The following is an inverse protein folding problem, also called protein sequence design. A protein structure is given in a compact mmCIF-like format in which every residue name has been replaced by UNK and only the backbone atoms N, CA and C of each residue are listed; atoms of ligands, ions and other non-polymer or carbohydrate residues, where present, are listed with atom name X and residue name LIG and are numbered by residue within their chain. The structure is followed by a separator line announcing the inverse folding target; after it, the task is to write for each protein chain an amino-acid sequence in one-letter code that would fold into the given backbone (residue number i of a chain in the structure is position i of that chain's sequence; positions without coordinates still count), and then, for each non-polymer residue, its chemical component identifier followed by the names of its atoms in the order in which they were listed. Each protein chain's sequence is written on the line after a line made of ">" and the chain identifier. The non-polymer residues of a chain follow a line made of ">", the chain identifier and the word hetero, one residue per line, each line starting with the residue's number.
data_IF_593536342037
#
_entry.id   IF_593536342037
#
_cell.length_a   1.000
_cell.length_b   1.000
_cell.length_c   1.000
_cell.angle_alpha   90.00
_cell.angle_beta   90.00
_cell.angle_gamma   90.00
#
_symmetry.space_group_name_H-M   'P 1'
#
loop_
_entity.id
_entity.type
_entity.pdbx_description
1 polymer ?
#
# COMPACT_ATOMS: atom_id res chain seq x y z
N UNK A 1 -1.50 -12.62 -14.20
CA UNK A 1 -1.12 -11.76 -12.80
C UNK A 1 -1.51 -11.92 -11.70
N UNK A 2 -1.07 -12.30 -10.36
CA UNK A 2 -1.26 -12.55 -9.50
C UNK A 2 -1.73 -11.70 -8.04
N UNK A 3 -2.70 -12.02 -7.68
CA UNK A 3 -3.41 -10.70 -7.23
C UNK A 3 -4.38 -9.49 -7.53
N UNK A 4 -5.48 -9.12 -7.09
CA UNK A 4 -6.37 -8.01 -7.62
C UNK A 4 -6.47 -7.19 -6.79
N UNK A 5 -5.56 -6.88 -6.24
CA UNK A 5 -5.72 -5.27 -5.73
C UNK A 5 -4.93 -4.17 -6.61
N UNK A 6 -4.71 -3.15 -6.19
CA UNK A 6 -4.35 -1.77 -6.99
C UNK A 6 -3.36 -2.01 -7.79
N UNK A 7 -1.84 -2.73 -7.65
CA UNK A 7 -1.42 -3.12 -8.85
C UNK A 7 -1.98 -3.83 -9.63
N UNK A 8 -2.27 -5.20 -9.18
CA UNK A 8 -2.68 -6.38 -9.96
C UNK A 8 -3.68 -5.98 -11.34
N UNK A 9 -4.65 -5.38 -10.52
CA UNK A 9 -5.52 -5.01 -11.27
C UNK A 9 -5.68 -3.71 -12.36
N UNK A 10 -4.60 -2.91 -11.92
CA UNK A 10 -4.30 -1.90 -12.99
C UNK A 10 -3.42 -2.64 -14.17
N UNK A 11 -2.31 -3.47 -13.48
CA UNK A 11 -1.64 -4.38 -14.79
C UNK A 11 -2.03 -5.05 -15.23
N UNK A 12 -3.56 -5.07 -15.47
CA UNK A 12 -4.27 -6.20 -15.98
C UNK A 12 -5.33 -5.34 -17.35
N UNK A 13 -5.68 -4.20 -16.68
CA UNK A 13 -6.27 -3.45 -17.86
C UNK A 13 -5.17 -2.84 -18.37
N UNK A 14 -4.13 -2.41 -17.77
CA UNK A 14 -3.01 -2.16 -18.99
C UNK A 14 -2.73 -2.76 -20.28
N UNK A 15 -2.31 -4.51 -19.86
CA UNK A 15 -2.19 -5.23 -20.73
C UNK A 15 -3.12 -5.65 -21.37
N UNK A 16 -4.57 -5.68 -20.95
CA UNK A 16 -5.84 -6.31 -21.75
C UNK A 16 -6.07 -5.15 -22.62
N UNK A 17 -5.83 -3.92 -22.65
CA UNK A 17 -6.19 -2.63 -23.33
C UNK A 17 -5.19 -2.32 -24.50
N UNK A 18 -3.99 -3.50 -24.41
CA UNK A 18 -3.10 -4.00 -26.11
C UNK A 18 -3.80 -5.01 -26.95
N UNK A 19 -4.53 -5.84 -26.33
CA UNK A 19 -5.23 -7.38 -26.84
C UNK A 19 -4.52 -8.55 -26.51
N UNK A 20 -3.83 -7.67 -25.26
CA UNK A 20 -3.50 -9.31 -24.58
C UNK A 20 -3.92 -10.30 -23.70
N UNK A 21 -3.87 -11.49 -23.80
CA UNK A 21 -4.98 -12.32 -23.49
C UNK A 21 -4.40 -12.21 -21.70
N UNK A 22 -4.93 -11.91 -21.07
CA UNK A 22 -4.74 -12.06 -19.34
C UNK A 22 -6.01 -12.18 -18.51
N UNK A 23 -4.88 -13.19 -17.61
CA UNK A 23 -5.60 -13.87 -16.47
C UNK A 23 -5.08 -13.12 -15.13
N UNK A 24 -6.07 -12.50 -14.38
CA UNK A 24 -6.03 -11.79 -13.31
C UNK A 24 -6.57 -12.52 -11.71
N UNK A 25 -5.94 -13.29 -11.04
CA UNK A 25 -5.62 -14.53 -9.97
C UNK A 25 -6.02 -13.61 -8.50
N UNK A 26 -7.38 -13.90 -8.03
CA UNK A 26 -7.15 -13.57 -6.63
C UNK A 26 -7.47 -14.70 -5.58
N UNK A 27 -7.00 -15.18 -4.38
CA UNK A 27 -7.58 -15.45 -3.46
C UNK A 27 -8.48 -15.31 -2.53
N UNK A 28 -9.08 -14.61 -2.59
CA UNK A 28 -9.92 -13.16 -1.99
C UNK A 28 -11.05 -13.64 -2.95
N UNK A 29 -12.92 -13.59 -2.34
CA UNK A 29 -14.27 -13.59 -3.00
C UNK A 29 -14.29 -12.39 -3.96
N UNK A 30 -13.74 -11.26 -3.30
CA UNK A 30 -14.21 -9.87 -3.76
C UNK A 30 -12.50 -8.58 -4.00
N UNK A 31 -12.33 -8.57 -4.75
CA UNK A 31 -11.21 -7.13 -5.10
C UNK A 31 -11.74 -5.86 -3.90
N UNK A 32 -10.23 -5.54 -2.96
CA UNK A 32 -10.14 -4.94 -1.68
C UNK A 32 -11.13 -5.09 -0.27
N UNK A 33 -11.54 -6.40 -0.53
CA UNK A 33 -12.17 -7.16 0.35
C UNK A 33 -11.73 -8.24 1.22
N UNK A 34 -11.41 -8.21 2.53
CA UNK A 34 -11.46 -7.51 3.43
C UNK A 34 -10.74 -6.35 3.40
N UNK A 35 -10.77 -4.94 3.75
CA UNK A 35 -9.77 -3.89 4.10
C UNK A 35 -9.15 -4.04 4.57
N UNK A 36 -7.84 -3.52 4.11
CA UNK A 36 -6.55 -3.86 5.10
C UNK A 36 -5.59 -2.60 4.43
N UNK A 37 -6.33 -1.26 5.22
CA UNK A 37 -5.73 0.04 4.88
C UNK A 37 -6.61 1.58 5.57
N UNK A 38 -5.36 2.28 5.50
CA UNK A 38 -6.36 3.38 6.41
C UNK A 38 -6.91 4.01 5.14
N UNK A 39 -6.93 3.81 3.97
CA UNK A 39 -7.62 4.22 2.90
C UNK A 39 -7.96 5.56 2.40
N UNK A 40 -6.77 6.59 3.30
CA UNK A 40 -6.04 7.66 2.72
C UNK A 40 -5.80 7.43 1.23
N UNK A 41 -5.98 8.21 0.09
CA UNK A 41 -5.00 8.73 -1.03
C UNK A 41 -5.08 10.18 -1.55
N UNK A 42 -4.08 10.60 -1.63
CA UNK A 42 -3.51 11.93 -2.33
C UNK A 42 -4.26 12.44 -3.46
N UNK A 43 -4.63 13.64 -3.17
CA UNK A 43 -5.48 14.30 -4.30
C UNK A 43 -4.53 14.44 -5.88
N UNK A 44 -3.38 14.07 -6.16
CA UNK A 44 -3.03 13.89 -6.79
C UNK A 44 -2.77 12.41 -7.71
N UNK A 45 -3.47 11.32 -7.19
CA UNK A 45 -4.14 10.26 -7.98
C UNK A 45 -5.39 10.76 -8.46
N UNK A 46 -5.33 10.87 -10.05
CA UNK A 46 -5.94 10.66 -10.38
C UNK A 46 -6.14 9.38 -11.94
N UNK A 47 -7.47 8.80 -11.91
CA UNK A 47 -8.05 7.47 -13.06
C UNK A 47 -9.50 8.00 -12.92
N UNK A 48 -9.09 7.97 -14.52
CA UNK A 48 -10.59 8.09 -15.55
C UNK A 48 -11.46 6.50 -14.98
N UNK A 49 -10.88 5.15 -15.05
CA UNK A 49 -11.43 4.41 -14.82
C UNK A 49 -12.48 4.43 -13.23
N UNK A 50 -11.92 4.86 -11.93
CA UNK A 50 -12.52 5.42 -10.97
C UNK A 50 -13.21 6.41 -10.88
N UNK A 51 -14.58 5.98 -10.47
CA UNK A 51 -16.17 6.56 -10.38
C UNK A 51 -15.76 7.61 -9.23
N UNK A 52 -15.23 8.54 -8.48
CA UNK A 52 -14.51 8.71 -7.27
C UNK A 52 -15.54 9.56 -6.58
N UNK A 53 -16.49 10.00 -7.52
CA UNK A 53 -17.94 10.56 -6.54
C UNK A 53 -18.35 9.38 -5.92
N UNK A 54 -17.94 7.97 -6.57
CA UNK A 54 -18.73 7.16 -5.39
C UNK A 54 -17.66 5.99 -4.82
N UNK A 55 -16.51 6.48 -5.30
CA UNK A 55 -15.34 5.57 -4.03
C UNK A 55 -15.07 6.53 -3.08
N UNK A 56 -15.16 8.13 -3.32
CA UNK A 56 -14.63 9.17 -2.03
C UNK A 56 -15.56 9.03 -1.18
N UNK A 57 -14.99 8.71 -0.06
CA UNK A 57 -15.95 8.69 1.22
C UNK A 57 -16.01 10.26 2.01
N UNK A 58 -14.93 11.35 1.97
CA UNK A 58 -15.06 12.73 2.33
C UNK A 58 -13.59 12.96 2.03
N UNK A 59 -13.79 14.05 1.36
CA UNK A 59 -12.48 15.20 1.31
C UNK A 59 -11.39 15.30 2.38
N UNK A 60 -9.99 15.53 2.31
CA UNK A 60 -9.24 16.22 3.25
C UNK A 60 -8.56 17.37 2.30
N UNK A 61 -8.26 17.82 3.98
CA UNK A 61 -7.51 19.16 4.06
C UNK A 61 -6.58 19.18 4.49
N UNK A 62 -6.39 18.84 5.11
CA UNK A 62 -5.54 19.46 6.39
C UNK A 62 -4.57 17.70 6.58
N UNK A 63 -3.56 17.95 7.31
CA UNK A 63 -2.66 16.85 8.38
C UNK A 63 -2.33 17.76 9.48
N UNK A 64 -2.93 16.75 10.46
CA UNK A 64 -2.47 17.35 12.40
C UNK A 64 -1.12 16.57 12.60
N UNK A 65 -0.36 16.83 12.65
CA UNK A 65 0.64 15.75 13.51
C UNK A 65 0.74 16.16 14.96
N UNK A 66 0.80 15.06 15.77
CA UNK A 66 1.09 15.31 17.46
C UNK A 66 2.40 14.27 17.51
N UNK A 67 3.86 15.45 17.95
CA UNK A 67 4.63 14.35 18.59
C UNK A 67 4.38 14.22 20.15
N UNK A 68 4.58 13.15 20.95
CA UNK A 68 4.17 12.91 21.93
C UNK A 68 3.16 13.48 22.91
N UNK A 69 2.43 13.71 22.10
CA UNK A 69 0.87 14.25 22.46
C UNK A 69 1.07 15.83 23.18
N UNK A 70 1.85 16.49 22.39
CA UNK A 70 2.61 18.22 22.79
C UNK A 70 1.53 18.82 21.71
N UNK A 71 1.74 19.69 21.96
CA UNK A 71 1.00 21.06 20.94
C UNK A 71 1.04 20.43 19.19
N UNK A 72 -0.39 20.42 18.55
CA UNK A 72 0.16 19.79 17.29
C UNK A 72 0.28 20.62 16.25
N UNK A 73 1.05 19.89 15.58
CA UNK A 73 1.31 20.86 14.23
C UNK A 73 -0.06 20.82 13.28
N UNK A 74 -0.24 21.62 12.58
CA UNK A 74 -1.54 21.77 11.18
C UNK A 74 -0.48 21.94 10.21
N UNK A 75 -0.41 20.78 8.72
CA UNK A 75 -0.19 21.32 7.52
C UNK A 75 -1.24 21.64 6.70
N UNK A 76 -1.31 22.60 6.51
CA UNK A 76 -2.15 22.62 5.42
C UNK A 76 -2.35 22.46 4.06
N UNK A 77 -2.91 22.54 3.39
CA UNK A 77 -3.11 22.20 1.85
C UNK A 77 -2.36 20.98 1.77
N UNK A 78 -3.18 19.97 2.63
CA UNK A 78 -2.40 19.38 2.56
C UNK A 78 -3.80 17.93 1.69
N UNK A 79 -4.26 18.05 0.86
CA UNK A 79 -5.30 17.96 0.07
C UNK A 79 -5.01 16.37 -0.41
N UNK A 80 -6.16 15.53 0.09
CA UNK A 80 -6.53 14.09 -0.44
C UNK A 80 -7.98 13.79 -0.16
N UNK A 81 -8.30 12.34 -0.25
CA UNK A 81 -9.36 12.01 0.31
C UNK A 81 -9.71 10.66 0.52
N UNK A 82 -10.58 10.59 1.68
CA UNK A 82 -10.63 9.09 2.07
C UNK A 82 -11.56 8.44 1.21
N UNK A 83 -11.36 7.34 0.84
CA UNK A 83 -11.78 6.49 -0.07
C UNK A 83 -12.51 4.74 0.20
N UNK A 84 -13.25 4.28 -0.35
CA UNK A 84 -13.84 3.58 0.08
C UNK A 84 -13.34 2.24 -0.52
N UNK A 85 -12.09 1.31 -0.15
CA UNK A 85 -11.24 0.54 -0.37
C UNK A 85 -11.91 -0.85 -1.55
N UNK A 86 -13.08 -1.08 -0.46
CA UNK A 86 -13.27 -2.16 -1.49
C UNK A 86 -13.92 -1.85 -2.83
N UNK A 87 -14.65 -0.40 -2.66
CA UNK A 87 -15.04 0.04 -4.32
C UNK A 87 -14.07 0.79 -5.43
N UNK A 88 -12.88 0.81 -4.78
CA UNK A 88 -11.33 1.48 -5.36
C UNK A 88 -11.22 0.19 -5.97
N UNK A 89 -10.86 -0.68 -5.33
CA UNK A 89 -10.15 -1.98 -5.89
C UNK A 89 -11.06 -2.84 -6.77
N UNK A 90 -12.43 -2.92 -6.57
CA UNK A 90 -13.59 -3.20 -7.22
C UNK A 90 -13.37 -2.41 -8.25
N UNK A 91 -13.28 -1.14 -8.35
CA UNK A 91 -13.60 -0.28 -9.97
C UNK A 91 -12.34 -0.46 -10.85
N UNK A 92 -11.43 -0.54 -10.51
CA UNK A 92 -10.03 -1.21 -11.07
C UNK A 92 -10.09 -2.78 -11.83
N UNK A 93 -10.49 -3.58 -10.88
CA UNK A 93 -11.04 -4.98 -11.45
C UNK A 93 -11.45 -5.14 -12.41
N UNK A 94 -12.95 -4.05 -12.46
CA UNK A 94 -13.93 -4.18 -13.22
C UNK A 94 -13.77 -3.34 -14.48
N UNK A 95 -12.65 -2.21 -14.30
CA UNK A 95 -12.17 -1.46 -15.75
C UNK A 95 -11.19 -2.65 -16.37
N UNK A 96 -10.26 -3.88 -16.17
CA UNK A 96 -9.24 -4.60 -16.31
C UNK A 96 -10.68 -5.39 -16.96
N UNK A 97 -11.69 -6.27 -16.62
CA UNK A 97 -12.54 -7.01 -17.38
C UNK A 97 -13.12 -6.41 -18.42
N UNK A 98 -13.77 -4.96 -18.49
CA UNK A 98 -14.22 -4.43 -19.38
C UNK A 98 -13.08 -4.40 -20.18
N UNK A 99 -12.07 -4.74 -20.57
CA UNK A 99 -10.87 -4.71 -21.40
C UNK A 99 -10.46 -5.45 -22.04
N UNK A 100 -11.19 -6.76 -21.64
CA UNK A 100 -10.85 -8.17 -21.90
C UNK A 100 -10.22 -9.40 -20.74
N UNK A 101 -9.96 -8.63 -19.77
CA UNK A 101 -9.05 -9.34 -18.77
C UNK A 101 -9.96 -10.59 -18.10
N UNK A 102 -9.85 -11.92 -17.96
CA UNK A 102 -10.60 -12.28 -17.46
C UNK A 102 -10.08 -12.79 -15.59
N UNK A 103 -11.28 -12.15 -15.08
CA UNK A 103 -10.38 -12.21 -13.11
C UNK A 103 -10.97 -13.45 -12.80
N UNK A 104 -9.80 -14.37 -11.95
CA UNK A 104 -10.78 -15.47 -11.09
C UNK A 104 -10.28 -14.88 -9.84
N UNK A 105 -11.71 -14.95 -8.81
CA UNK A 105 -11.82 -14.67 -7.60
C UNK A 105 -11.71 -16.16 -6.88
N UNK A 106 -11.33 -16.10 -5.90
CA UNK A 106 -11.30 -17.38 -4.71
C UNK A 106 -10.69 -17.98 -4.97
N UNK A 107 -9.37 -17.45 -5.64
CA UNK A 107 -8.51 -18.58 -6.81
C UNK A 107 -7.36 -18.52 -5.73
N UNK A 108 -6.47 -19.07 -5.35
CA UNK A 108 -5.12 -18.56 -4.60
C UNK A 108 -4.20 -19.57 -5.49
N UNK A 109 -2.70 -18.90 -5.86
CA UNK A 109 -1.80 -19.56 -6.42
C UNK A 109 -1.15 -20.30 -5.66
N UNK A 110 -1.28 -21.80 -5.46
CA UNK A 110 -0.27 -23.04 -4.26
C UNK A 110 1.09 -23.06 -4.82
N UNK A 111 1.23 -22.71 -5.85
CA UNK A 111 3.32 -23.16 -6.11
C UNK A 111 3.15 -22.44 -7.43
N UNK A 112 4.56 -21.99 -7.79
CA UNK A 112 5.34 -21.63 -9.23
C UNK A 112 6.61 -22.34 -9.03
N UNK A 113 6.09 -23.11 -10.74
CA UNK A 113 7.88 -24.32 -10.40
C UNK A 113 9.08 -23.25 -11.41
N UNK A 114 10.08 -24.14 -11.50
CA UNK A 114 11.14 -23.14 -11.68
C UNK A 114 10.68 -22.83 -13.23
N UNK A 115 9.74 -23.16 -14.16
CA UNK A 115 9.71 -23.25 -15.39
C UNK A 115 8.50 -21.85 -15.55
N UNK A 116 8.19 -21.62 -14.52
CA UNK A 116 7.01 -20.45 -14.35
C UNK A 116 5.53 -20.67 -14.41
N UNK A 117 5.59 -21.92 -14.57
CA UNK A 117 4.40 -22.19 -14.33
C UNK A 117 3.79 -22.31 -13.09
N UNK A 118 1.95 -22.18 -13.21
CA UNK A 118 1.16 -21.70 -11.69
C UNK A 118 0.52 -22.84 -11.40
N UNK A 119 0.34 -23.27 -10.02
CA UNK A 119 -0.40 -23.73 -9.94
C UNK A 119 -1.49 -23.53 -8.68
N UNK A 120 -2.64 -23.86 -9.30
CA UNK A 120 -3.93 -23.10 -8.34
C UNK A 120 -4.68 -23.53 -7.61
N UNK A 121 -5.38 -23.22 -6.45
CA UNK A 121 -5.98 -23.71 -5.94
C UNK A 121 -7.64 -25.05 -5.81
N UNK A 122 -8.08 -24.58 -6.99
CA UNK A 122 -8.94 -25.48 -7.83
C UNK A 122 -8.09 -26.98 -8.90
N UNK A 123 -7.29 -26.76 -8.69
CA UNK A 123 -6.42 -28.37 -9.25
C UNK A 123 -5.89 -27.56 -10.72
N UNK A 124 -6.25 -26.44 -11.47
CA UNK A 124 -6.22 -25.92 -12.37
C UNK A 124 -4.39 -25.89 -12.72
N UNK A 125 -3.58 -25.63 -13.57
CA UNK A 125 -2.29 -25.17 -14.12
C UNK A 125 -2.26 -24.40 -15.20
N UNK A 126 -1.37 -23.27 -14.93
CA UNK A 126 -1.78 -21.99 -15.76
C UNK A 126 0.10 -22.15 -16.28
N UNK A 127 -0.12 -21.83 -17.52
CA UNK A 127 1.69 -21.61 -18.13
C UNK A 127 1.56 -20.11 -18.93
N UNK A 128 2.14 -19.21 -17.76
CA UNK A 128 1.82 -17.98 -18.20
C UNK A 128 3.59 -17.54 -19.42
N UNK A 129 3.44 -16.34 -20.92
CA UNK A 129 4.13 -15.95 -21.07
C UNK A 129 5.13 -14.87 -20.35
N UNK A 130 4.15 -13.96 -19.12
CA UNK A 130 5.13 -13.54 -18.93
C UNK A 130 4.05 -13.60 -17.53
N UNK A 131 4.45 -13.38 -16.34
CA UNK A 131 3.95 -13.75 -15.01
C UNK A 131 4.24 -11.96 -13.98
N UNK A 132 3.30 -11.94 -13.77
CA UNK A 132 3.26 -10.11 -12.75
C UNK A 132 2.89 -10.64 -11.58
N UNK A 133 3.67 -10.57 -10.45
CA UNK A 133 3.10 -10.65 -8.90
C UNK A 133 2.79 -9.25 -8.64
N UNK A 134 1.62 -8.93 -7.74
CA UNK A 134 0.92 -8.21 -7.31
C UNK A 134 0.26 -8.98 -6.57
N UNK A 135 0.61 -9.51 -5.56
CA UNK A 135 -0.13 -10.20 -4.67
C UNK A 135 0.33 -10.16 -2.77
N UNK A 136 0.59 -8.54 -3.18
CA UNK A 136 1.21 -8.08 -1.94
C UNK A 136 2.22 -8.68 -0.83
N UNK A 137 2.57 -7.79 -0.03
CA UNK A 137 3.75 -7.79 1.01
C UNK A 137 4.20 -8.84 1.40
N UNK A 138 3.80 -10.39 1.31
CA UNK A 138 4.30 -11.26 1.50
C UNK A 138 4.41 -12.52 0.24
N UNK A 139 4.69 -12.09 -1.28
CA UNK A 139 4.75 -12.13 -2.80
C UNK A 139 5.36 -13.63 -2.78
N UNK A 140 4.24 -14.52 -2.99
CA UNK A 140 4.37 -15.69 -3.84
C UNK A 140 5.50 -15.82 -4.88
N UNK A 141 4.97 -14.87 -5.75
CA UNK A 141 5.92 -14.82 -6.92
C UNK A 141 7.12 -14.02 -6.64
N UNK A 142 7.13 -12.82 -6.14
CA UNK A 142 8.46 -12.31 -5.25
C UNK A 142 9.17 -13.59 -4.56
N UNK A 143 8.90 -14.21 -3.74
CA UNK A 143 9.44 -15.52 -3.51
C UNK A 143 10.02 -17.03 -4.03
N UNK A 144 9.36 -17.12 -5.52
CA UNK A 144 9.80 -17.78 -6.03
C UNK A 144 10.93 -17.36 -7.59
N UNK A 145 11.30 -16.16 -7.26
CA UNK A 145 12.14 -15.25 -7.77
C UNK A 145 13.19 -14.73 -6.91
N UNK A 146 13.49 -15.25 -5.50
CA UNK A 146 14.23 -14.69 -4.78
C UNK A 146 13.68 -13.19 -3.92
N UNK A 147 12.91 -12.58 -4.59
CA UNK A 147 12.49 -11.56 -3.68
C UNK A 147 11.47 -11.25 -2.99
N UNK A 148 11.95 -10.45 -1.96
CA UNK A 148 11.09 -10.79 -0.48
C UNK A 148 11.18 -9.59 0.07
N UNK A 149 10.11 -9.20 1.02
CA UNK A 149 9.91 -8.45 1.44
C UNK A 149 10.75 -8.81 2.74
N UNK A 150 11.82 -8.12 3.62
CA UNK A 150 12.13 -8.26 4.68
C UNK A 150 11.96 -7.43 5.68
N UNK A 151 12.02 -6.16 5.57
CA UNK A 151 11.28 -5.18 6.72
C UNK A 151 9.85 -5.09 6.53
N UNK A 152 9.20 -5.38 7.25
CA UNK A 152 7.55 -5.09 7.52
C UNK A 152 7.14 -4.31 9.06
N UNK A 153 6.00 -3.18 8.63
CA UNK A 153 5.59 -3.38 9.80
C UNK A 153 3.99 -4.04 9.61
N UNK A 154 3.54 -4.21 11.14
CA UNK A 154 2.57 -5.15 11.18
C UNK A 154 1.98 -3.54 11.91
N UNK A 155 0.28 -3.69 10.76
CA UNK A 155 -0.01 -2.73 11.28
C UNK A 155 -1.91 -3.08 11.94
N UNK A 156 -2.73 -2.66 12.92
CA UNK A 156 -3.84 -2.92 13.60
C UNK A 156 -4.70 -1.79 13.63
N UNK A 157 -6.10 -1.61 13.21
CA UNK A 157 -7.07 -0.58 12.75
C UNK A 157 -8.64 -1.03 13.21
N UNK A 158 -9.24 -0.23 13.78
CA UNK A 158 -10.70 -0.27 14.32
C UNK A 158 -11.10 1.11 13.49
N UNK A 159 -12.17 0.89 13.01
CA UNK A 159 -13.58 1.91 12.79
C UNK A 159 -14.32 2.47 13.92
N UNK A 160 -14.09 3.49 14.20
CA UNK A 160 -15.05 4.04 15.48
C UNK A 160 -15.25 5.17 15.57
N UNK A 161 -16.53 5.66 15.91
CA UNK A 161 -17.38 6.84 16.08
C UNK A 161 -16.60 8.05 16.60
N UNK A 162 -16.19 8.91 15.70
CA UNK A 162 -16.50 10.32 15.71
C UNK A 162 -17.22 10.93 16.88
N UNK A 163 -16.73 11.77 17.62
CA UNK A 163 -17.65 12.91 18.01
C UNK A 163 -18.38 13.97 17.57
N UNK A 164 -17.12 14.71 16.71
CA UNK A 164 -17.29 15.76 15.90
C UNK A 164 -16.42 15.70 14.48
N UNK A 165 -17.02 15.19 13.35
CA UNK A 165 -16.74 14.56 12.27
C UNK A 165 -15.67 16.19 11.43
N UNK A 166 -14.32 16.03 11.42
CA UNK A 166 -13.37 16.76 10.45
C UNK A 166 -12.69 16.67 9.61
N UNK A 167 -11.68 17.51 8.76
CA UNK A 167 -11.56 17.03 7.31
C UNK A 167 -10.08 16.50 7.40
N UNK A 168 -9.46 16.80 9.25
CA UNK A 168 -7.88 16.37 8.55
C UNK A 168 -7.82 14.94 8.54
N UNK A 169 -6.44 14.36 9.07
CA UNK A 169 -5.60 13.29 8.93
C UNK A 169 -4.80 13.59 10.18
N UNK A 170 -4.95 13.16 11.07
CA UNK A 170 -4.19 13.00 12.52
C UNK A 170 -3.39 12.16 12.61
N UNK A 171 -2.12 12.31 12.91
CA UNK A 171 -0.68 11.28 12.49
C UNK A 171 -0.53 11.58 14.40
N UNK A 172 -0.25 10.32 14.81
CA UNK A 172 0.87 10.41 16.60
C UNK A 172 1.64 9.44 15.97
N UNK A 173 3.17 10.59 16.47
CA UNK A 173 4.17 10.01 16.65
C UNK A 173 5.05 10.14 18.03
N UNK A 174 4.95 8.76 18.44
CA UNK A 174 5.54 8.55 19.47
C UNK A 174 6.44 7.88 19.82
N UNK A 175 7.71 7.04 20.63
CA UNK A 175 8.64 6.56 20.83
C UNK A 175 7.97 5.34 21.22
N UNK A 176 6.92 5.10 22.08
CA UNK A 176 6.46 3.81 22.04
C UNK A 176 5.97 2.98 21.33
N UNK A 177 5.87 4.04 19.81
CA UNK A 177 5.22 3.04 18.35
C UNK A 177 6.57 2.65 17.66
N UNK A 178 7.76 1.59 18.38
CA UNK A 178 8.61 1.46 17.50
C UNK A 178 8.57 1.05 15.85
N UNK A 179 9.45 2.03 15.18
CA UNK A 179 9.18 1.75 13.52
C UNK A 179 7.90 2.14 12.73
N UNK A 180 7.27 2.95 13.49
CA UNK A 180 5.69 3.11 12.92
C UNK A 180 5.53 4.50 14.02
N UNK A 181 3.48 4.58 13.74
CA UNK A 181 3.18 5.44 14.32
C UNK A 181 1.31 5.02 14.57
N UNK A 182 0.98 6.16 15.24
CA UNK A 182 -0.71 6.04 15.40
C UNK A 182 -1.51 6.81 14.31
N UNK A 183 -2.55 6.31 13.48
CA UNK A 183 -3.69 7.59 13.13
C UNK A 183 -4.80 7.50 13.62
N UNK A 184 -5.48 8.71 12.70
CA UNK A 184 -7.03 8.64 13.35
C UNK A 184 -7.28 9.60 11.87
N UNK A 185 -8.11 9.11 10.76
CA UNK A 185 -8.04 9.47 9.60
C UNK A 185 -9.91 9.15 9.81
N UNK A 186 -10.65 10.50 9.68
CA UNK A 186 -12.04 10.89 9.62
C UNK A 186 -12.51 10.22 8.08
N UNK A 187 -13.91 9.33 8.16
CA UNK A 187 -14.97 8.89 7.46
C UNK A 187 -16.40 9.01 7.72
N UNK A 188 -16.21 10.39 7.28
CA UNK A 188 -17.76 10.88 8.00
C UNK A 188 -17.88 10.84 9.65
N UNK A 189 -19.45 10.25 9.94
CA UNK A 189 -19.17 10.06 11.56
C UNK A 189 -18.38 8.89 11.73
N UNK A 190 -17.59 8.37 11.01
CA UNK A 190 -16.73 7.74 12.16
C UNK A 190 -15.20 8.07 11.10
N UNK A 191 -13.79 7.28 12.13
CA UNK A 191 -12.68 7.23 11.55
C UNK A 191 -12.30 5.91 11.75
N UNK A 192 -11.13 6.01 10.80
CA UNK A 192 -10.35 5.20 10.84
C UNK A 192 -9.37 4.89 12.14
N UNK A 193 -9.27 4.52 12.81
CA UNK A 193 -8.38 5.03 14.45
C UNK A 193 -7.40 3.68 13.72
N UNK A 194 -5.52 3.97 14.08
CA UNK A 194 -4.75 2.53 13.99
C UNK A 194 -3.37 3.12 14.86
N UNK A 195 -2.71 1.75 14.53
CA UNK A 195 -1.08 2.10 14.79
C UNK A 195 -0.62 1.26 14.15
N UNK A 196 0.75 1.25 13.66
CA UNK A 196 1.43 0.37 13.00
C UNK A 196 2.68 0.59 13.81
N UNK A 197 3.75 -0.50 13.89
CA UNK A 197 5.16 -0.86 14.30
C UNK A 197 5.45 -1.70 13.90
N UNK A 198 6.89 -2.26 13.72
CA UNK A 198 8.00 -3.24 13.16
C UNK A 198 7.49 -4.19 13.71
N UNK A 199 7.40 -5.40 12.27
CA UNK A 199 6.31 -6.44 12.59
C UNK A 199 7.30 -7.41 13.69
N UNK A 200 8.51 -7.38 13.98
CA UNK A 200 8.72 -8.40 15.61
C UNK A 200 7.86 -7.69 16.68
N UNK A 201 7.70 -6.68 16.90
CA UNK A 201 7.17 -5.71 17.96
C UNK A 201 5.36 -5.76 17.57
N UNK A 202 4.88 -6.45 16.83
CA UNK A 202 3.23 -6.85 17.06
C UNK A 202 2.90 -7.57 18.20
N UNK A 203 3.29 -8.04 19.05
CA UNK A 203 2.66 -7.99 20.05
C UNK A 203 1.61 -6.93 21.10
N UNK A 204 2.80 -5.67 20.68
CA UNK A 204 2.47 -4.65 21.19
C UNK A 204 1.17 -3.75 20.28
N UNK A 205 0.87 -4.42 19.03
CA UNK A 205 0.14 -3.76 18.31
C UNK A 205 -1.69 -3.04 19.46
N UNK A 206 -2.19 -4.51 20.06
CA UNK A 206 -3.31 -4.29 20.40
C UNK A 206 -3.14 -3.51 21.48
N UNK A 207 -2.52 -3.85 23.29
CA UNK A 207 -2.32 -2.93 23.85
C UNK A 207 -1.92 -1.25 23.69
N UNK A 208 -1.24 -0.83 22.17
CA UNK A 208 -0.87 0.19 22.20
C UNK A 208 -2.30 1.46 21.48
N UNK A 209 -3.25 0.30 20.69
CA UNK A 209 -4.12 1.02 20.34
C UNK A 209 -5.24 1.32 21.19
N UNK A 210 -5.34 -0.13 21.96
CA UNK A 210 -6.68 0.27 22.93
C UNK A 210 -6.13 1.19 24.14
N UNK A 211 -5.02 1.63 24.14
CA UNK A 211 -4.30 3.01 25.08
C UNK A 211 -4.47 4.52 24.16
N UNK A 212 -4.47 4.16 22.68
CA UNK A 212 -4.50 5.21 22.19
C UNK A 212 -6.14 5.73 21.88
N UNK A 213 -7.10 4.48 21.90
CA UNK A 213 -8.54 4.72 22.01
C UNK A 213 -8.49 5.04 23.18
N UNK A 214 -8.50 4.70 24.33
CA UNK A 214 -8.92 5.25 25.34
C UNK A 214 -8.35 6.79 25.72
N UNK A 215 -7.45 6.97 25.20
CA UNK A 215 -6.89 8.51 25.62
C UNK A 215 -7.93 9.64 24.23
N UNK A 216 -8.14 9.24 23.18
CA UNK A 216 -8.89 9.90 22.42
C UNK A 216 -10.33 10.11 22.74
N UNK A 217 -10.65 8.91 23.77
CA UNK A 217 -11.98 8.68 24.47
C UNK A 217 -12.27 9.92 25.39
N UNK A 218 -11.37 9.38 25.82
CA UNK A 218 -11.31 10.64 27.52
C UNK A 218 -11.27 11.96 26.76
N UNK A 219 -10.33 12.30 26.29
CA UNK A 219 -10.23 13.97 25.39
C UNK A 219 -11.56 14.01 24.85
N UNK A 220 -12.57 13.27 24.36
CA UNK A 220 -13.96 13.75 23.97
C UNK A 220 -14.02 13.64 22.43
N UNK A 221 -12.82 13.23 21.54
CA UNK A 221 -12.61 12.73 20.41
C UNK A 221 -13.67 11.86 19.94
N UNK A 222 -13.90 10.57 20.38
CA UNK A 222 -14.22 9.34 20.25
C UNK A 222 -15.92 9.63 20.49
N UNK A 223 -16.83 9.32 20.04
CA UNK A 223 -18.17 9.49 20.72
C UNK A 223 -18.26 7.78 21.55
N UNK A 224 -18.98 7.37 22.61
CA UNK A 224 -19.33 6.46 23.10
C UNK A 224 -19.51 5.22 21.87
N UNK A 225 -19.47 4.14 21.81
CA UNK A 225 -20.23 3.04 20.90
C UNK A 225 -18.70 2.27 21.09
N UNK A 226 -19.03 0.80 20.44
CA UNK A 226 -18.32 -0.33 19.66
C UNK A 226 -17.48 0.16 18.61
N UNK A 227 -16.56 -0.26 18.56
CA UNK A 227 -15.69 -0.32 16.95
C UNK A 227 -16.34 -1.23 16.39
N UNK A 228 -16.66 -0.76 15.42
CA UNK A 228 -17.60 -1.52 14.22
C UNK A 228 -16.25 -2.45 12.93
N UNK A 229 -15.71 -2.36 13.26
CA UNK A 229 -14.73 -3.43 12.34
C UNK A 229 -13.13 -3.40 13.40
N UNK A 230 -12.61 -4.42 13.27
CA UNK A 230 -11.45 -4.82 13.20
C UNK A 230 -10.28 -5.04 11.98
N UNK A 231 -9.39 -4.64 11.47
CA UNK A 231 -8.50 -4.98 10.28
C UNK A 231 -6.66 -4.72 10.52
N UNK A 232 -6.38 -5.12 10.02
CA UNK A 232 -4.79 -5.16 9.88
C UNK A 232 -4.08 -5.82 8.83
N UNK A 233 -2.91 -5.57 8.61
CA UNK A 233 -2.10 -5.92 7.55
C UNK A 233 -0.60 -5.69 7.85
N UNK A 234 -0.02 -6.07 6.89
CA UNK A 234 1.58 -5.88 6.59
C UNK A 234 1.72 -5.06 5.59
N UNK A 235 2.69 -4.03 5.83
CA UNK A 235 3.37 -3.30 5.17
C UNK A 235 4.89 -2.93 4.62
N UNK A 236 5.18 -3.56 3.77
CA UNK A 236 6.99 -3.44 3.67
C UNK A 236 7.27 -1.79 3.57
N UNK A 237 8.05 -1.89 4.42
CA UNK A 237 9.16 -0.73 4.47
C UNK A 237 10.54 -0.61 4.69
N UNK A 238 11.20 -1.91 3.45
CA UNK A 238 12.72 -1.84 3.43
C UNK A 238 13.02 -1.05 1.83
N UNK A 239 12.09 -0.63 1.53
CA UNK A 239 12.42 0.40 -0.10
C UNK A 239 12.17 -0.85 -1.34
N UNK A 240 12.17 -0.38 -2.28
CA UNK A 240 11.93 -1.30 -3.54
C UNK A 240 12.84 -1.95 -3.73
N UNK A 241 12.30 -3.36 -3.79
CA UNK A 241 13.26 -4.10 -4.54
C UNK A 241 13.48 -4.44 -5.79
N UNK A 242 14.09 -4.92 -6.76
CA UNK A 242 14.60 -5.64 -8.14
C UNK A 242 13.24 -5.78 -8.96
N UNK A 243 12.66 -5.29 -9.37
CA UNK A 243 11.15 -5.92 -9.89
C UNK A 243 11.38 -6.79 -11.47
N UNK A 244 12.36 -6.60 -12.18
CA UNK A 244 12.48 -7.61 -12.86
C UNK A 244 13.42 -9.18 -12.79
N UNK A 245 12.74 -10.17 -12.94
CA UNK A 245 13.43 -11.52 -12.92
C UNK A 245 12.85 -12.04 -13.95
N UNK A 246 13.29 -13.62 -13.78
CA UNK A 246 13.05 -14.68 -15.00
C UNK A 246 13.15 -16.04 -13.85
N UNK A 247 11.83 -16.94 -14.65
CA UNK A 247 11.86 -18.11 -14.88
C UNK A 247 12.25 -18.98 -15.62
N UNK A 248 13.39 -19.29 -16.14
CA UNK A 248 13.80 -19.63 -17.33
C UNK A 248 13.64 -18.64 -18.17
N UNK A 249 12.95 -19.20 -19.36
CA UNK A 249 12.78 -18.39 -20.08
C UNK A 249 11.05 -17.38 -20.22
N UNK A 250 10.26 -17.24 -19.05
CA UNK A 250 9.49 -16.19 -18.44
C UNK A 250 9.97 -15.46 -17.80
N UNK A 251 9.21 -14.30 -18.03
CA UNK A 251 10.11 -12.88 -17.38
C UNK A 251 8.92 -12.94 -16.51
N UNK A 252 9.02 -12.13 -15.17
CA UNK A 252 8.79 -12.25 -14.01
C UNK A 252 8.69 -10.71 -13.66
N UNK A 253 7.79 -9.83 -13.23
CA UNK A 253 7.47 -8.78 -12.90
C UNK A 253 6.98 -7.93 -12.01
N UNK A 254 7.95 -7.92 -10.80
CA UNK A 254 6.83 -7.58 -9.75
C UNK A 254 6.45 -5.71 -9.51
N UNK A 255 5.09 -5.75 -8.79
CA UNK A 255 4.23 -4.30 -8.33
C UNK A 255 3.95 -4.43 -7.12
N UNK A 256 3.57 -3.08 -7.02
CA UNK A 256 3.35 -3.10 -5.46
C UNK A 256 3.94 -3.17 -4.41
N UNK A 257 3.05 -3.57 -3.37
CA UNK A 257 3.60 -4.00 -2.08
C UNK A 257 4.32 -5.35 -2.20
N UNK A 258 4.67 -6.13 -3.37
CA UNK A 258 5.17 -7.16 -4.02
C UNK A 258 6.16 -6.65 -4.10
N UNK A 259 6.58 -5.97 -4.72
CA UNK A 259 7.75 -4.84 -5.16
C UNK A 259 8.33 -3.94 -4.45
N UNK A 260 7.86 -3.82 -2.55
CA UNK A 260 8.26 -2.98 -1.88
C UNK A 260 7.96 -1.84 -2.24
N UNK A 261 7.40 -1.38 -3.02
CA UNK A 261 6.43 -0.07 -3.41
C UNK A 261 5.51 0.65 -2.41
N UNK A 262 5.87 0.53 -1.29
CA UNK A 262 5.34 1.56 -0.58
C UNK A 262 6.67 2.83 0.52
N UNK A 263 6.08 4.02 0.61
CA UNK A 263 6.82 4.86 1.06
C UNK A 263 6.79 4.11 2.53
N UNK A 264 8.88 4.19 3.32
CA UNK A 264 9.36 3.12 4.49
C UNK A 264 8.60 4.22 5.61
N UNK A 265 8.59 5.33 5.45
CA UNK A 265 8.07 5.71 6.57
C UNK A 265 6.32 6.24 7.07
N UNK A 266 5.99 6.90 5.49
CA UNK A 266 4.65 7.09 6.22
C UNK A 266 4.06 5.53 5.77
N UNK A 267 4.28 4.58 4.81
CA UNK A 267 3.54 3.63 4.78
C UNK A 267 2.23 3.80 3.49
N UNK A 268 2.47 4.68 2.75
CA UNK A 268 1.90 5.20 1.77
C UNK A 268 1.95 4.43 0.25
N UNK A 269 0.92 3.73 -0.29
CA UNK A 269 1.46 2.52 -1.14
C UNK A 269 0.51 2.40 -2.37
N UNK A 270 -0.96 2.95 -2.05
CA UNK A 270 -2.08 3.08 -3.24
C UNK A 270 -1.43 3.54 -4.76
N UNK A 271 -0.90 5.08 -4.48
CA UNK A 271 -0.40 5.44 -5.67
C UNK A 271 0.69 4.83 -6.87
N UNK A 272 1.68 4.55 -5.88
CA UNK A 272 2.46 3.36 -6.48
C UNK A 272 2.21 2.12 -6.78
N UNK A 273 1.47 1.51 -6.26
CA UNK A 273 0.73 -0.09 -6.58
C UNK A 273 -0.11 0.29 -8.20
N UNK A 274 -0.70 1.47 -8.12
CA UNK A 274 -1.54 1.84 -9.21
C UNK A 274 -0.65 2.01 -10.44
N UNK A 275 0.02 3.02 -10.56
CA UNK A 275 1.54 3.47 -11.14
C UNK A 275 2.01 2.06 -11.91
N UNK A 276 3.03 1.68 -10.98
CA UNK A 276 3.73 0.12 -11.21
C UNK A 276 3.12 -0.66 -11.78
N UNK A 277 1.69 -0.98 -11.31
CA UNK A 277 0.83 -1.92 -11.90
C UNK A 277 0.39 -1.69 -13.40
N UNK A 278 0.27 -0.47 -13.63
CA UNK A 278 0.10 0.06 -14.93
C UNK A 278 1.18 0.06 -16.00
N UNK A 279 2.56 0.06 -15.56
CA UNK A 279 3.47 0.11 -16.10
C UNK A 279 4.34 -1.47 -16.04
N UNK A 280 3.94 -2.39 -15.13
CA UNK A 280 4.05 -3.56 -15.00
C UNK A 280 3.29 -3.90 -16.52
N UNK A 281 2.33 -3.77 -16.61
CA UNK A 281 1.16 -4.32 -17.98
C UNK A 281 1.35 -3.56 -18.78
N UNK A 282 1.93 -2.77 -19.48
CA UNK A 282 2.74 -1.99 -20.63
C UNK A 282 3.74 -2.74 -20.91
N UNK A 283 4.98 -3.09 -19.85
CA UNK A 283 6.18 -3.61 -20.46
C UNK A 283 5.31 -5.08 -20.73
N UNK A 284 5.01 -5.80 -19.65
CA UNK A 284 4.68 -7.31 -20.35
C UNK A 284 4.13 -7.46 -21.77
N UNK A 285 3.33 -6.35 -22.24
CA UNK A 285 2.38 -5.99 -23.73
C UNK A 285 3.62 -5.98 -24.38
N UNK A 286 4.00 -4.99 -24.12
CA UNK A 286 5.61 -4.03 -25.05
C UNK A 286 6.73 -5.65 -25.59
N UNK A 287 6.91 -6.15 -24.91
CA UNK A 287 7.90 -7.69 -24.39
C UNK A 287 6.89 -8.86 -25.14
N UNK A 288 5.80 -9.09 -24.96
CA UNK A 288 4.84 -9.95 -25.70
C UNK A 288 5.16 -9.58 -27.63
N UNK A 289 5.14 -8.30 -27.59
CA UNK A 289 4.88 -7.82 -28.87
C UNK A 289 6.35 -7.85 -29.56
N UNK A 290 7.71 -8.34 -28.96
CA UNK A 290 9.12 -8.52 -29.04
C UNK A 290 9.79 -7.47 -28.91
N UNK A 291 9.55 -6.13 -28.04
CA UNK A 291 10.22 -5.38 -27.53
C UNK A 291 11.08 -5.30 -26.82
N UNK A 292 12.55 -5.57 -27.00
CA UNK A 292 13.39 -5.95 -25.94
C UNK A 292 13.70 -5.44 -24.92
N UNK A 293 13.95 -4.15 -25.07
CA UNK A 293 14.15 -3.46 -23.57
C UNK A 293 13.01 -2.48 -22.69
N UNK A 294 11.54 -3.52 -23.18
CA UNK A 294 10.52 -3.10 -22.47
C UNK A 294 10.41 -3.56 -21.06
N UNK A 295 11.25 -4.63 -20.66
CA UNK A 295 11.41 -5.05 -19.11
C UNK A 295 12.45 -3.97 -18.59
N UNK A 296 13.83 -3.78 -19.04
CA UNK A 296 14.85 -2.77 -19.07
C UNK A 296 14.01 -1.41 -18.18
N UNK A 297 13.39 -0.53 -19.44
CA UNK A 297 12.49 0.29 -19.56
C UNK A 297 11.76 0.14 -18.14
N UNK A 298 10.73 -0.61 -17.78
CA UNK A 298 10.05 -0.87 -16.82
C UNK A 298 11.09 -0.79 -15.06
N UNK A 299 12.45 -1.53 -15.44
CA UNK A 299 12.98 -1.62 -14.19
C UNK A 299 13.26 0.16 -13.71
N UNK A 300 14.35 0.84 -15.34
CA UNK A 300 14.45 2.79 -14.93
C UNK A 300 13.26 3.53 -15.03
N UNK A 301 11.72 3.03 -15.30
CA UNK A 301 11.30 4.18 -14.81
C UNK A 301 10.95 3.60 -13.29
N UNK A 302 10.48 2.85 -12.66
CA UNK A 302 10.54 2.56 -11.29
C UNK A 302 11.53 3.40 -10.45
N UNK A 303 12.86 3.30 -11.00
CA UNK A 303 14.04 3.66 -10.18
C UNK A 303 13.82 5.17 -10.14
N UNK A 304 13.85 5.85 -11.90
CA UNK A 304 13.62 7.30 -11.64
C UNK A 304 12.40 7.90 -10.66
N UNK A 305 11.15 7.14 -10.55
CA UNK A 305 10.09 8.01 -10.27
C UNK A 305 10.40 7.54 -8.37
N UNK A 306 11.05 6.34 -7.73
CA UNK A 306 10.92 6.43 -6.57
C UNK A 306 12.05 5.83 -5.69
N UNK A 307 13.64 5.92 -6.21
CA UNK A 307 14.95 5.52 -5.59
C UNK A 307 15.04 7.03 -4.92
N UNK A 308 14.80 8.13 -5.41
CA UNK A 308 15.39 9.06 -4.35
C UNK A 308 14.72 8.82 -3.21
N UNK A 309 13.24 9.05 -3.46
CA UNK A 309 12.05 9.81 -2.25
C UNK A 309 12.40 8.38 -1.32
N UNK A 310 12.55 7.05 -1.74
CA UNK A 310 12.94 5.91 -0.80
C UNK A 310 13.93 6.10 0.24
N UNK A 311 14.96 6.20 -0.95
CA UNK A 311 16.37 5.97 -0.25
C UNK A 311 16.76 7.53 0.93
N UNK A 312 15.69 8.97 1.08
CA UNK A 312 15.07 10.06 1.88
C UNK A 312 14.30 9.02 2.94
N UNK A 313 13.36 8.65 3.03
CA UNK A 313 12.62 8.03 3.94
C UNK A 313 13.13 6.64 4.25
N UNK A 314 14.12 5.96 3.87
CA UNK A 314 14.81 4.97 4.48
C UNK A 314 16.04 5.30 5.60
N UNK A 315 16.52 6.56 5.18
CA UNK A 315 17.75 7.17 6.04
C UNK A 315 16.95 7.69 6.75
N UNK A 316 16.01 8.37 7.44
CA UNK A 316 14.36 8.65 8.15
C UNK A 316 14.19 7.60 9.30
N UNK A 317 14.11 6.42 8.00
CA UNK A 317 13.49 5.38 9.41
C UNK A 317 14.41 4.76 10.24
N UNK A 318 15.77 4.27 9.35
CA UNK A 318 16.73 3.85 9.95
C UNK A 318 17.61 4.99 11.55
N UNK A 319 17.23 6.30 11.28
CA UNK A 319 17.57 7.23 12.29
C UNK A 319 16.49 6.74 13.20
N UNK A 320 15.66 6.49 13.15
CA UNK A 320 14.26 6.03 14.38
C UNK A 320 14.92 4.74 14.68
N UNK A 321 15.47 3.79 14.20
CA UNK A 321 15.66 2.74 14.72
C UNK A 321 16.66 2.54 15.93
N UNK A 322 16.92 1.82 16.89
CA UNK A 322 17.60 1.91 18.07
C UNK A 322 16.64 2.06 19.53
N UNK A 323 17.72 2.90 19.92
CA UNK A 323 17.00 4.02 21.49
C UNK A 323 15.73 4.31 21.01
N UNK A 324 14.98 4.68 21.93
CA UNK A 324 13.48 5.79 22.33
C UNK A 324 13.86 6.71 21.36
N UNK A 325 13.89 7.11 20.22
CA UNK A 325 13.42 8.22 19.52
C UNK A 325 13.10 9.17 20.43
N UNK A 326 13.82 10.78 20.45
CA UNK A 326 13.67 11.77 20.99
C UNK A 326 12.33 12.08 20.33
N UNK A 327 11.85 13.27 20.98
CA UNK A 327 10.49 14.08 20.21
C UNK A 327 10.96 15.13 19.02
N UNK A 328 12.39 15.56 19.04
CA UNK A 328 12.87 16.16 17.56
C UNK A 328 13.07 15.43 16.59
N UNK A 329 13.59 14.15 17.07
CA UNK A 329 13.67 13.33 15.79
C UNK A 329 12.33 12.58 15.32
N UNK A 330 11.87 12.30 16.04
CA UNK A 330 10.54 12.00 15.69
C UNK A 330 9.84 13.50 14.46
N UNK A 331 10.07 14.19 15.35
CA UNK A 331 9.15 15.63 14.13
C UNK A 331 9.92 15.64 13.01
N UNK A 332 11.50 15.85 13.30
CA UNK A 332 12.47 15.86 12.09
C UNK A 332 12.02 14.71 10.68
N UNK A 333 12.00 13.66 11.45
CA UNK A 333 11.63 12.46 10.50
C UNK A 333 10.29 12.41 9.75
N UNK A 334 9.30 13.09 9.81
CA UNK A 334 8.03 12.81 9.45
C UNK A 334 7.60 14.14 8.14
N UNK A 335 6.76 13.53 7.11
CA UNK A 335 6.79 14.33 6.09
C UNK A 335 6.61 15.60 6.05
N UNK A 336 5.81 16.27 7.74
CA UNK A 336 4.98 17.62 7.36
C UNK A 336 6.54 18.75 7.99
N UNK A 337 7.74 17.86 8.32
CA UNK A 337 8.73 18.82 8.55
C UNK A 337 9.99 19.36 7.18
N UNK A 338 9.94 20.70 7.38
CA UNK A 338 11.03 20.46 5.76
C UNK A 338 12.06 20.23 6.22
N UNK A 339 12.65 19.88 7.43
CA UNK A 339 14.17 19.10 7.76
C UNK A 339 14.35 17.61 6.92
N UNK A 340 12.56 16.67 6.55
CA UNK A 340 12.72 15.78 6.30
C UNK A 340 12.95 15.49 4.70
N UNK A 341 12.35 16.94 4.15
CA UNK A 341 12.93 17.05 2.65
C UNK A 341 14.08 17.77 2.24
N UNK A 342 14.90 17.98 3.07
CA UNK A 342 16.05 18.50 3.09
C UNK A 342 17.63 17.49 2.97
N UNK A 343 18.28 17.80 2.22
CA UNK A 343 19.25 16.57 1.65
C UNK A 343 20.20 16.63 3.09
N UNK A 344 20.21 17.77 4.02
CA UNK A 344 21.17 17.39 4.99
C UNK A 344 20.54 17.01 6.31
N UNK A 345 20.42 15.71 6.26
CA UNK A 345 19.66 14.70 6.96
C UNK A 345 20.29 14.07 7.74
N UNK A 346 20.63 14.28 9.37
CA UNK A 346 20.94 13.48 10.42
C UNK A 346 22.41 13.28 10.48
#
# INVERSE_FOLDING_TARGET
>A
MVGCGPAGASAAAAAARTGCAVLLLDKRRSAGTPVQCAEFVSAALSLDAVPWAAVTSQPIERMVTLVEGREPRITENFRGRMISRARFDRALADDAVAHGARCLTDTAVVSIDDDGGVRLSNGAEVRPRVLIGADGPQSRVGAAVGRRNTELVAARQLTVPLTDPHDATDIFLRACYPGGYGWLFPKGPFANLGIGVEHRRRDRLKPLLDALRAELTAAGRLAPGSATSLTGGLIPVGGRLPVCARLREVPVLLAGDAAGLTNPVTGAGIESAVRSGTLAGIAAAGWLAGAAAALDDYEEELSSLYDASFARALRWRRALEGAEPGEELLRRAWISSPEYWSDRAA
#
